data_IF_598654142698
#
_entry.id   IF_598654142698
#
_cell.length_a   1.000
_cell.length_b   1.000
_cell.length_c   1.000
_cell.angle_alpha   90.00
_cell.angle_beta   90.00
_cell.angle_gamma   90.00
#
_symmetry.space_group_name_H-M   'P 1'
#
loop_
_entity.id
_entity.type
_entity.pdbx_description
1 polymer ?
#
# COMPACT_ATOMS: atom_id res chain seq x y z
N UNK A 1 -20.02 -5.14 -2.16
CA UNK A 1 -19.34 -5.39 -2.35
C UNK A 1 -18.47 -6.80 -3.75
N UNK A 2 -19.46 -8.01 -3.39
CA UNK A 2 -18.98 -8.14 -5.38
C UNK A 2 -19.64 -7.88 -6.55
N UNK A 3 -19.89 -6.48 -5.82
CA UNK A 3 -19.98 -5.49 -7.19
C UNK A 3 -19.28 -5.11 -7.67
N UNK A 4 -18.48 -4.30 -6.65
CA UNK A 4 -17.26 -3.55 -6.67
C UNK A 4 -15.93 -4.65 -7.48
N UNK A 5 -15.94 -5.88 -7.01
CA UNK A 5 -14.98 -6.63 -7.36
C UNK A 5 -15.29 -6.95 -9.03
N UNK A 6 -16.56 -6.76 -9.32
CA UNK A 6 -16.97 -7.38 -10.20
C UNK A 6 -16.49 -6.14 -11.81
N UNK A 7 -16.85 -5.04 -11.00
CA UNK A 7 -16.61 -3.60 -11.83
C UNK A 7 -15.38 -3.88 -11.93
N UNK A 8 -14.07 -3.60 -10.61
CA UNK A 8 -12.94 -3.65 -11.21
C UNK A 8 -12.79 -5.02 -11.81
N UNK A 9 -12.82 -6.03 -12.16
CA UNK A 9 -12.65 -7.22 -13.27
C UNK A 9 -12.98 -6.50 -14.07
N UNK A 10 -13.93 -6.17 -14.31
CA UNK A 10 -14.39 -5.89 -15.88
C UNK A 10 -14.29 -4.61 -16.57
N UNK A 11 -12.94 -3.72 -15.80
CA UNK A 11 -12.49 -2.49 -16.09
C UNK A 11 -11.07 -3.06 -16.24
N UNK A 12 -10.56 -4.05 -14.81
CA UNK A 12 -9.16 -4.55 -15.87
C UNK A 12 -9.11 -5.67 -16.81
N UNK A 13 -10.24 -6.42 -17.31
CA UNK A 13 -10.13 -7.47 -17.82
C UNK A 13 -10.92 -7.00 -19.71
N UNK A 14 -9.94 -5.61 -19.68
CA UNK A 14 -10.54 -5.27 -21.69
C UNK A 14 -11.04 -6.49 -22.57
N UNK A 15 -12.09 -6.18 -23.18
CA UNK A 15 -12.83 -7.24 -23.95
C UNK A 15 -12.18 -7.93 -24.76
N UNK A 16 -10.92 -8.00 -25.16
CA UNK A 16 -10.65 -8.99 -26.18
C UNK A 16 -10.39 -10.35 -26.16
N UNK A 17 -10.86 -10.67 -25.23
CA UNK A 17 -12.05 -12.26 -24.71
C UNK A 17 -13.19 -12.71 -23.77
N UNK A 18 -13.83 -12.25 -24.89
CA UNK A 18 -15.12 -12.24 -24.08
C UNK A 18 -16.06 -13.93 -23.47
N UNK A 19 -15.08 -14.66 -24.27
CA UNK A 19 -15.52 -15.94 -23.52
C UNK A 19 -14.29 -16.37 -22.28
N UNK A 20 -13.32 -15.77 -22.18
CA UNK A 20 -12.56 -16.24 -20.96
C UNK A 20 -12.86 -15.44 -19.70
N UNK A 21 -13.31 -13.92 -20.27
CA UNK A 21 -14.22 -12.97 -19.20
C UNK A 21 -14.79 -13.89 -18.59
N UNK A 22 -16.11 -14.35 -19.17
CA UNK A 22 -17.63 -14.69 -18.80
C UNK A 22 -16.77 -15.65 -17.64
N UNK A 23 -15.81 -16.81 -18.57
CA UNK A 23 -15.41 -18.07 -17.89
C UNK A 23 -15.00 -17.57 -16.41
N UNK A 24 -14.03 -16.56 -16.34
CA UNK A 24 -13.28 -16.23 -15.20
C UNK A 24 -14.41 -15.30 -14.30
N UNK A 25 -15.51 -14.58 -14.78
CA UNK A 25 -16.61 -14.28 -14.20
C UNK A 25 -17.26 -15.53 -13.01
N UNK A 26 -17.62 -16.17 -13.97
CA UNK A 26 -18.20 -17.21 -13.36
C UNK A 26 -17.70 -18.07 -12.18
N UNK A 27 -16.30 -18.36 -12.35
CA UNK A 27 -15.40 -19.07 -11.20
C UNK A 27 -15.88 -17.26 -10.02
N UNK A 28 -15.40 -16.65 -10.21
CA UNK A 28 -15.15 -15.39 -9.62
C UNK A 28 -16.82 -15.40 -8.65
N UNK A 29 -17.84 -15.12 -9.24
CA UNK A 29 -18.75 -15.42 -8.32
C UNK A 29 -19.06 -16.54 -7.55
N UNK A 30 -18.43 -17.98 -8.08
CA UNK A 30 -19.13 -19.15 -7.40
C UNK A 30 -18.28 -19.07 -6.16
N UNK A 31 -16.58 -18.49 -6.15
CA UNK A 31 -15.97 -18.86 -5.11
C UNK A 31 -16.41 -17.57 -3.98
N UNK A 32 -17.13 -16.22 -4.75
CA UNK A 32 -17.80 -15.48 -3.71
C UNK A 32 -18.79 -15.87 -2.89
N UNK A 33 -19.83 -16.66 -3.62
CA UNK A 33 -21.28 -17.16 -3.15
C UNK A 33 -20.60 -18.37 -1.85
N UNK A 34 -19.40 -18.90 -2.76
CA UNK A 34 -19.25 -20.26 -1.73
C UNK A 34 -18.34 -19.81 -0.02
N UNK A 35 -17.85 -18.70 -0.40
CA UNK A 35 -17.38 -17.98 1.25
C UNK A 35 -18.32 -17.11 1.16
N UNK A 36 -19.67 -16.67 0.87
CA UNK A 36 -20.63 -15.69 1.75
C UNK A 36 -21.55 -17.01 2.49
N UNK A 37 -21.54 -18.04 2.17
CA UNK A 37 -22.01 -19.58 2.55
C UNK A 37 -21.38 -19.42 4.57
N UNK A 38 -19.76 -19.42 3.74
CA UNK A 38 -18.87 -20.11 5.06
C UNK A 38 -19.36 -18.49 6.26
N UNK A 39 -18.61 -17.67 5.65
CA UNK A 39 -18.86 -16.63 6.79
C UNK A 39 -20.11 -16.31 7.17
N UNK A 40 -21.34 -16.61 6.98
CA UNK A 40 -22.49 -16.56 7.20
C UNK A 40 -23.03 -17.91 8.35
N UNK A 41 -22.17 -18.96 8.01
CA UNK A 41 -21.86 -20.04 9.49
C UNK A 41 -21.41 -19.71 10.34
N UNK A 42 -20.34 -18.68 9.89
CA UNK A 42 -19.07 -18.03 11.35
C UNK A 42 -19.68 -17.52 11.78
N UNK A 43 -20.28 -16.29 11.36
CA UNK A 43 -20.92 -15.41 12.01
C UNK A 43 -22.05 -15.86 13.34
N UNK A 44 -22.49 -16.55 12.62
CA UNK A 44 -24.02 -17.34 13.39
C UNK A 44 -23.55 -18.22 14.58
N UNK A 45 -22.30 -18.76 14.81
CA UNK A 45 -21.20 -19.30 15.54
C UNK A 45 -20.80 -18.37 16.44
N UNK A 46 -20.39 -17.55 16.19
CA UNK A 46 -20.17 -16.43 17.01
C UNK A 46 -21.20 -15.79 17.94
N UNK A 47 -22.20 -15.26 16.66
CA UNK A 47 -23.68 -15.09 17.65
C UNK A 47 -23.81 -15.97 19.16
N UNK A 48 -24.09 -17.88 18.70
CA UNK A 48 -24.17 -18.71 19.50
C UNK A 48 -23.37 -18.83 20.51
N UNK A 49 -22.17 -18.30 20.62
CA UNK A 49 -20.99 -18.40 21.38
C UNK A 49 -21.32 -17.28 22.57
N UNK A 50 -22.08 -15.89 22.16
CA UNK A 50 -22.43 -14.57 22.85
C UNK A 50 -23.74 -14.78 23.36
N UNK A 51 -24.19 -15.75 23.58
CA UNK A 51 -25.72 -16.18 23.95
C UNK A 51 -25.00 -16.73 25.15
N UNK A 52 -24.15 -17.00 25.48
CA UNK A 52 -23.83 -18.00 26.90
C UNK A 52 -23.08 -16.70 27.26
N UNK A 53 -23.48 -16.76 28.91
CA UNK A 53 -22.66 -15.69 29.61
C UNK A 53 -21.56 -15.77 29.91
N UNK A 54 -20.34 -15.25 29.97
CA UNK A 54 -19.08 -15.61 30.24
C UNK A 54 -18.28 -13.69 31.59
N UNK A 55 -18.29 -14.13 32.62
CA UNK A 55 -18.10 -13.14 33.26
C UNK A 55 -16.37 -13.04 33.57
N UNK A 56 -15.83 -14.04 33.18
CA UNK A 56 -14.19 -14.25 33.63
C UNK A 56 -13.49 -13.04 32.67
N UNK A 57 -13.82 -12.24 31.77
CA UNK A 57 -13.11 -11.39 31.45
C UNK A 57 -13.19 -10.70 32.09
N UNK A 58 -11.44 -9.58 32.19
CA UNK A 58 -10.42 -8.73 32.77
C UNK A 58 -11.25 -7.24 32.55
N UNK A 59 -12.06 -6.65 31.41
CA UNK A 59 -12.53 -5.44 31.67
C UNK A 59 -14.31 -5.46 31.67
N UNK A 60 -14.58 -6.87 32.22
CA UNK A 60 -15.79 -6.64 32.69
C UNK A 60 -15.67 -5.91 34.27
N UNK A 61 -14.77 -6.19 34.98
CA UNK A 61 -14.68 -6.00 36.23
C UNK A 61 -14.04 -4.16 36.24
N UNK A 62 -13.28 -4.13 35.18
CA UNK A 62 -12.77 -2.58 35.00
C UNK A 62 -13.90 -1.47 34.38
N UNK A 63 -15.12 -2.36 33.85
CA UNK A 63 -16.23 -1.28 33.09
C UNK A 63 -17.02 -1.22 34.25
N UNK A 64 -17.25 -2.01 35.11
CA UNK A 64 -18.48 -2.07 36.39
C UNK A 64 -17.98 -0.89 37.12
N UNK A 65 -16.11 -0.97 37.39
CA UNK A 65 -15.68 0.06 38.53
C UNK A 65 -15.74 1.45 38.09
N UNK A 66 -15.50 1.43 36.39
CA UNK A 66 -15.59 2.98 36.34
C UNK A 66 -17.60 3.39 36.17
N UNK A 67 -17.98 2.23 36.26
CA UNK A 67 -19.28 2.83 36.19
C UNK A 67 -19.67 2.83 37.36
N UNK A 68 -19.48 2.25 38.26
CA UNK A 68 -19.87 2.83 39.91
C UNK A 68 -19.28 4.22 40.70
N UNK A 69 -17.95 4.15 39.96
CA UNK A 69 -17.57 5.72 40.11
C UNK A 69 -17.88 6.86 39.51
N UNK A 70 -18.22 6.59 38.04
CA UNK A 70 -19.16 7.83 37.48
C UNK A 70 -20.13 8.28 37.63
N UNK A 71 -21.05 6.94 38.88
CA UNK A 71 -22.23 7.23 39.42
C UNK A 71 -22.34 7.99 40.56
N UNK A 72 -21.43 7.32 41.39
CA UNK A 72 -21.12 8.29 42.59
C UNK A 72 -20.78 9.77 42.65
N UNK A 73 -19.63 9.75 41.29
CA UNK A 73 -20.00 11.39 41.24
C UNK A 73 -21.03 12.15 41.22
N UNK A 74 -21.54 11.60 40.26
CA UNK A 74 -22.78 11.97 39.53
C UNK A 74 -23.75 12.44 40.93
N UNK A 75 -23.92 11.49 41.99
CA UNK A 75 -24.62 12.05 43.29
C UNK A 75 -23.65 13.02 44.40
N UNK A 76 -22.52 13.15 44.21
CA UNK A 76 -21.51 13.95 44.90
C UNK A 76 -21.90 15.15 44.26
N UNK A 77 -21.05 15.56 42.87
CA UNK A 77 -21.42 16.52 42.09
C UNK A 77 -22.32 17.86 42.06
N UNK A 78 -24.45 16.63 42.30
CA UNK A 78 -25.51 17.43 42.33
C UNK A 78 -25.51 18.23 43.43
N UNK A 79 -25.19 18.35 44.41
CA UNK A 79 -24.99 18.87 45.91
C UNK A 79 -24.07 19.68 45.71
N UNK A 80 -22.81 20.01 44.85
CA UNK A 80 -22.14 21.19 44.64
C UNK A 80 -22.64 22.34 43.70
N UNK A 81 -23.45 22.11 42.90
CA UNK A 81 -24.42 22.72 41.66
C UNK A 81 -24.89 24.04 41.94
N UNK A 82 -25.55 24.02 42.98
CA UNK A 82 -27.03 25.45 43.47
C UNK A 82 -26.37 26.62 43.86
N UNK A 83 -25.01 26.77 44.03
CA UNK A 83 -25.21 28.35 44.45
C UNK A 83 -24.14 28.77 43.59
N UNK A 84 -24.13 29.22 43.05
CA UNK A 84 -23.79 31.27 42.66
C UNK A 84 -24.33 31.73 41.52
N UNK A 85 -25.56 32.14 41.39
CA UNK A 85 -25.56 33.76 40.87
C UNK A 85 -26.68 34.59 41.76
N UNK A 86 -26.02 34.95 42.76
CA UNK A 86 -26.90 36.41 43.61
C UNK A 86 -25.22 36.96 44.14
N UNK A 87 -25.34 37.92 43.53
CA UNK A 87 -24.79 38.95 43.94
C UNK A 87 -25.28 39.81 44.99
N UNK A 88 -24.44 39.66 46.49
CA UNK A 88 -23.87 41.00 46.99
C UNK A 88 -22.96 40.26 48.54
N UNK A 89 -22.16 41.16 48.15
CA UNK A 89 -21.29 41.21 49.68
C UNK A 89 -22.02 41.25 50.69
N UNK A 90 -21.60 39.97 51.63
CA UNK A 90 -21.43 40.55 53.34
C UNK A 90 -20.28 39.57 54.20
N UNK A 91 -19.38 39.67 54.72
CA UNK A 91 -18.38 38.78 55.31
C UNK A 91 -18.78 38.95 56.66
N UNK A 92 -18.81 37.06 56.74
CA UNK A 92 -19.12 36.95 58.06
C UNK A 92 -19.00 34.98 58.46
N UNK A 93 -17.69 34.98 59.14
CA UNK A 93 -17.61 33.84 60.07
C UNK A 93 -17.51 32.64 59.42
N UNK A 94 -16.69 31.63 59.66
CA UNK A 94 -16.64 29.85 60.05
C UNK A 94 -17.19 29.69 60.99
N UNK A 95 -18.06 28.72 60.45
CA UNK A 95 -18.37 27.83 61.34
C UNK A 95 -18.52 26.06 60.52
N UNK A 96 -17.54 25.76 61.41
CA UNK A 96 -17.51 23.97 60.82
C UNK A 96 -18.64 23.53 60.86
N UNK A 97 -19.51 22.81 60.33
CA UNK A 97 -20.55 22.07 60.04
C UNK A 97 -20.44 21.25 59.46
N UNK A 98 -19.54 20.27 59.97
CA UNK A 98 -20.03 18.58 59.70
C UNK A 98 -21.09 18.12 59.22
N UNK A 99 -22.17 18.77 58.38
CA UNK A 99 -23.10 18.62 58.08
C UNK A 99 -22.93 16.70 57.11
N UNK A 100 -23.13 16.42 58.24
CA UNK A 100 -23.17 14.82 58.21
C UNK A 100 -24.59 14.83 56.12
N UNK A 101 -23.92 14.74 55.07
CA UNK A 101 -24.45 14.67 53.79
C UNK A 101 -25.73 13.42 53.90
N UNK A 102 -26.89 13.72 54.37
CA UNK A 102 -27.96 12.68 55.20
C UNK A 102 -28.03 12.24 53.71
N UNK A 103 -27.13 10.95 53.42
CA UNK A 103 -27.39 9.86 52.87
C UNK A 103 -28.99 9.21 52.62
N UNK A 104 -29.50 9.63 51.46
CA UNK A 104 -30.84 9.09 51.44
C UNK A 104 -30.89 7.62 51.54
N UNK A 105 -31.18 6.87 52.63
CA UNK A 105 -30.67 5.35 52.86
C UNK A 105 -31.48 4.54 52.05
N UNK A 106 -31.01 3.91 50.57
CA UNK A 106 -31.24 3.16 49.90
C UNK A 106 -31.75 2.20 50.42
N UNK A 107 -32.77 1.40 50.08
CA UNK A 107 -33.39 0.29 50.60
C UNK A 107 -32.22 -1.12 50.19
N UNK A 108 -31.69 -2.29 50.69
CA UNK A 108 -30.79 -3.18 50.40
C UNK A 108 -31.36 -3.43 49.08
N UNK A 109 -32.82 -3.76 48.82
CA UNK A 109 -32.80 -4.21 47.70
C UNK A 109 -32.70 -3.19 46.51
N UNK A 110 -33.10 -1.92 46.90
CA UNK A 110 -32.40 -1.09 45.40
C UNK A 110 -31.09 -0.99 45.16
N UNK A 111 -30.55 -1.12 46.86
CA UNK A 111 -28.75 -1.24 45.93
C UNK A 111 -28.26 -2.58 45.41
N UNK A 112 -29.00 -3.24 45.66
CA UNK A 112 -28.91 -4.78 44.62
C UNK A 112 -29.35 -4.66 43.34
N UNK A 113 -30.82 -4.07 43.15
CA UNK A 113 -31.04 -4.03 41.75
C UNK A 113 -30.18 -2.80 40.87
N UNK A 114 -29.47 -2.03 41.19
CA UNK A 114 -28.64 -1.00 40.87
C UNK A 114 -27.44 -1.81 40.56
N UNK A 115 -27.25 -2.10 41.27
CA UNK A 115 -25.45 -3.43 41.49
C UNK A 115 -25.96 -4.28 40.03
N UNK A 116 -27.05 -4.67 40.24
CA UNK A 116 -27.44 -5.92 38.92
C UNK A 116 -27.56 -5.10 37.61
N UNK A 117 -27.89 -4.27 37.49
CA UNK A 117 -27.89 -2.88 36.46
C UNK A 117 -26.76 -2.22 35.91
N UNK A 118 -25.76 -2.15 36.34
CA UNK A 118 -24.54 -1.77 36.29
C UNK A 118 -23.68 -3.31 35.71
N UNK A 119 -23.83 -4.09 36.19
CA UNK A 119 -23.17 -5.38 35.97
C UNK A 119 -23.88 -5.83 34.74
N UNK A 120 -25.22 -5.78 34.40
CA UNK A 120 -25.31 -5.73 32.98
C UNK A 120 -25.08 -4.91 31.70
N UNK A 121 -25.35 -3.77 32.08
CA UNK A 121 -24.95 -2.44 31.48
C UNK A 121 -23.02 -2.86 31.07
N UNK A 122 -22.26 -3.29 31.98
CA UNK A 122 -21.11 -3.45 31.69
C UNK A 122 -20.92 -4.77 31.15
N UNK A 123 -21.57 -5.96 31.37
CA UNK A 123 -21.19 -7.20 30.43
C UNK A 123 -21.66 -6.48 28.83
N UNK A 124 -22.97 -5.78 28.59
CA UNK A 124 -23.54 -5.32 27.36
C UNK A 124 -22.43 -4.51 26.91
N UNK A 125 -21.45 -4.08 27.21
CA UNK A 125 -20.36 -3.09 26.51
C UNK A 125 -19.33 -4.06 26.41
N UNK A 126 -18.82 -4.86 26.98
CA UNK A 126 -17.88 -6.53 26.92
C UNK A 126 -18.73 -6.93 25.16
N UNK A 127 -19.76 -7.77 25.50
CA UNK A 127 -19.99 -8.18 24.54
C UNK A 127 -20.05 -7.24 23.12
N UNK A 128 -20.67 -6.21 23.27
CA UNK A 128 -20.82 -5.53 22.42
C UNK A 128 -19.43 -4.88 21.43
N UNK A 129 -18.80 -4.84 22.19
CA UNK A 129 -17.02 -5.17 21.91
C UNK A 129 -16.65 -6.25 21.05
N UNK A 130 -16.48 -7.34 21.54
CA UNK A 130 -16.10 -8.63 21.19
C UNK A 130 -16.74 -8.84 20.00
N UNK A 131 -18.73 -9.02 19.72
CA UNK A 131 -18.83 -9.01 18.52
C UNK A 131 -18.63 -8.34 17.35
N UNK A 132 -18.32 -6.86 17.38
CA UNK A 132 -17.73 -6.19 16.74
C UNK A 132 -16.67 -6.23 16.25
N UNK A 133 -15.11 -6.47 16.88
CA UNK A 133 -14.21 -7.05 16.78
C UNK A 133 -13.96 -8.44 16.25
N UNK A 134 -14.23 -9.58 16.80
CA UNK A 134 -14.79 -10.86 15.77
C UNK A 134 -15.21 -10.81 14.58
N UNK A 135 -16.47 -10.50 14.32
CA UNK A 135 -16.87 -10.17 13.23
C UNK A 135 -16.22 -9.49 12.13
N UNK A 136 -15.68 -8.80 12.13
CA UNK A 136 -14.59 -7.83 11.39
C UNK A 136 -13.35 -8.39 10.99
N UNK A 137 -12.72 -9.10 12.51
CA UNK A 137 -11.88 -10.16 12.16
C UNK A 137 -12.32 -11.37 11.21
N UNK A 138 -13.63 -11.93 11.53
CA UNK A 138 -13.83 -13.27 10.62
C UNK A 138 -14.14 -12.98 9.43
N UNK A 139 -14.83 -11.67 9.35
CA UNK A 139 -15.04 -10.65 7.45
C UNK A 139 -13.66 -10.82 7.08
N UNK A 140 -12.82 -10.09 7.87
CA UNK A 140 -11.28 -9.80 7.31
C UNK A 140 -10.84 -11.52 6.56
N UNK A 141 -10.83 -12.20 7.46
CA UNK A 141 -9.77 -13.38 6.77
C UNK A 141 -10.48 -14.31 5.97
N UNK A 142 -11.70 -14.65 5.97
CA UNK A 142 -12.73 -15.58 5.13
C UNK A 142 -12.92 -14.61 3.82
N UNK A 143 -13.53 -13.14 4.10
CA UNK A 143 -13.57 -12.48 2.72
C UNK A 143 -12.38 -12.51 2.00
N UNK A 144 -11.61 -11.47 2.46
CA UNK A 144 -10.41 -11.02 1.87
C UNK A 144 -9.48 -12.04 1.74
N UNK A 145 -8.79 -12.79 2.73
CA UNK A 145 -7.65 -13.36 3.01
C UNK A 145 -7.84 -15.25 1.75
N UNK A 146 -8.98 -15.85 2.42
CA UNK A 146 -9.53 -17.21 1.91
C UNK A 146 -10.10 -17.46 0.79
N UNK A 147 -10.82 -15.73 0.12
CA UNK A 147 -11.79 -15.87 -0.72
C UNK A 147 -10.60 -15.75 -1.78
N UNK A 148 -9.67 -14.52 -1.97
CA UNK A 148 -8.43 -14.35 -2.70
C UNK A 148 -7.57 -15.41 -2.85
N UNK A 149 -7.07 -16.12 -1.82
CA UNK A 149 -6.21 -17.41 -2.72
C UNK A 149 -7.72 -18.71 -3.11
N UNK A 150 -8.83 -18.75 -2.78
CA UNK A 150 -9.65 -19.47 -3.38
C UNK A 150 -9.96 -19.35 -4.85
N UNK A 151 -9.75 -18.25 -5.28
CA UNK A 151 -9.97 -17.39 -6.22
C UNK A 151 -8.89 -17.79 -7.11
N UNK A 152 -7.78 -17.64 -7.21
CA UNK A 152 -6.50 -17.84 -7.66
C UNK A 152 -6.28 -18.83 -7.97
N UNK A 153 -6.77 -20.20 -7.16
CA UNK A 153 -6.44 -21.29 -7.01
C UNK A 153 -7.44 -22.38 -8.11
N UNK A 154 -8.84 -21.87 -7.91
CA UNK A 154 -9.77 -21.99 -8.83
C UNK A 154 -9.78 -21.48 -10.46
N UNK A 155 -9.49 -20.60 -10.32
CA UNK A 155 -8.96 -19.33 -11.50
C UNK A 155 -7.89 -20.67 -12.58
N UNK A 156 -6.94 -20.73 -11.70
CA UNK A 156 -5.69 -21.29 -12.31
C UNK A 156 -6.21 -22.57 -12.55
N UNK A 157 -7.07 -23.44 -12.00
CA UNK A 157 -7.57 -24.92 -12.06
C UNK A 157 -8.59 -25.27 -13.41
N UNK A 158 -9.57 -23.94 -13.38
CA UNK A 158 -10.77 -23.80 -14.21
C UNK A 158 -10.24 -23.47 -15.69
N UNK A 159 -8.91 -23.40 -16.04
CA UNK A 159 -8.84 -22.65 -16.89
C UNK A 159 -7.52 -23.73 -17.43
N UNK A 160 -7.21 -24.44 -17.93
CA UNK A 160 -6.31 -25.75 -18.23
C UNK A 160 -5.42 -25.23 -18.97
N UNK A 161 -4.22 -25.30 -19.50
CA UNK A 161 -3.23 -25.04 -20.33
C UNK A 161 -3.66 -25.10 -22.18
N UNK A 162 -4.39 -26.46 -21.69
CA UNK A 162 -5.04 -27.19 -23.07
C UNK A 162 -6.05 -26.64 -23.57
N UNK A 163 -6.98 -26.13 -22.88
CA UNK A 163 -8.13 -25.06 -23.56
C UNK A 163 -7.84 -23.66 -23.24
N UNK A 164 -6.81 -23.09 -22.50
CA UNK A 164 -6.43 -21.77 -22.60
C UNK A 164 -6.90 -20.79 -23.74
N UNK A 165 -6.47 -21.66 -25.46
CA UNK A 165 -6.12 -21.12 -26.59
C UNK A 165 -8.21 -21.19 -27.05
N UNK A 166 -8.83 -22.41 -26.46
CA UNK A 166 -10.47 -21.76 -26.97
C UNK A 166 -11.25 -20.39 -26.13
N UNK A 167 -10.70 -20.34 -25.14
CA UNK A 167 -10.55 -19.05 -24.37
C UNK A 167 -10.40 -17.95 -24.98
N UNK A 168 -9.01 -17.61 -25.48
CA UNK A 168 -8.45 -16.76 -25.63
C UNK A 168 -8.83 -16.30 -27.69
N UNK A 169 -9.33 -17.29 -27.96
CA UNK A 169 -10.20 -16.70 -29.40
C UNK A 169 -10.76 -15.80 -29.35
N UNK A 170 -9.99 -14.64 -29.91
CA UNK A 170 -10.41 -13.58 -30.63
C UNK A 170 -12.06 -13.68 -31.16
N UNK A 171 -12.85 -12.73 -30.94
CA UNK A 171 -14.12 -12.60 -31.74
C UNK A 171 -13.78 -12.52 -33.53
N UNK A 172 -14.23 -13.34 -34.24
CA UNK A 172 -14.54 -12.78 -35.84
C UNK A 172 -14.00 -11.58 -36.66
N UNK A 173 -15.22 -10.53 -36.10
CA UNK A 173 -14.56 -9.19 -36.34
C UNK A 173 -13.62 -8.48 -35.67
N UNK A 174 -13.39 -8.42 -34.46
CA UNK A 174 -12.01 -8.13 -34.26
C UNK A 174 -10.76 -8.70 -35.20
N UNK A 175 -10.68 -9.74 -35.35
CA UNK A 175 -9.42 -10.42 -36.40
C UNK A 175 -9.94 -9.84 -37.57
N UNK A 176 -10.77 -9.49 -38.01
CA UNK A 176 -11.46 -8.87 -39.23
C UNK A 176 -10.51 -7.38 -39.19
N UNK A 177 -10.83 -6.92 -38.29
CA UNK A 177 -10.26 -5.55 -37.97
C UNK A 177 -9.29 -4.99 -38.18
N UNK A 178 -8.33 -5.78 -36.91
CA UNK A 178 -7.00 -5.77 -36.78
C UNK A 178 -6.24 -6.00 -38.09
N UNK A 179 -6.71 -7.57 -39.08
CA UNK A 179 -6.08 -7.58 -40.05
C UNK A 179 -6.08 -6.58 -41.21
N UNK A 180 -7.23 -5.80 -41.27
CA UNK A 180 -7.69 -4.99 -42.11
C UNK A 180 -6.72 -3.50 -41.62
N UNK A 181 -6.53 -3.01 -40.63
CA UNK A 181 -5.18 -2.41 -40.11
C UNK A 181 -4.32 -2.81 -39.81
N UNK A 182 -3.44 -3.78 -39.56
CA UNK A 182 -2.44 -4.49 -40.47
C UNK A 182 -1.86 -4.16 -41.62
N UNK A 183 -2.97 -4.83 -42.90
CA UNK A 183 -2.95 -3.96 -44.27
C UNK A 183 -2.80 -2.81 -44.56
N UNK A 184 -3.44 -2.03 -43.47
CA UNK A 184 -2.94 -0.24 -44.19
C UNK A 184 -2.09 0.41 -43.83
N UNK A 185 -1.53 0.05 -42.38
CA UNK A 185 -0.11 -0.02 -41.76
C UNK A 185 1.06 -0.97 -42.41
N UNK A 186 0.84 -1.73 -43.16
CA UNK A 186 2.10 -2.60 -43.87
C UNK A 186 1.73 -1.46 -45.96
N UNK A 187 1.18 -1.42 -45.99
CA UNK A 187 0.61 -0.10 -47.21
C UNK A 187 1.48 1.30 -46.55
N UNK A 188 1.20 1.57 -45.68
CA UNK A 188 1.76 2.97 -45.31
C UNK A 188 3.37 3.05 -44.81
N UNK A 189 3.76 1.42 -44.64
CA UNK A 189 5.20 1.59 -44.64
C UNK A 189 5.74 1.64 -45.46
N UNK A 190 5.02 0.75 -46.66
CA UNK A 190 5.39 0.77 -47.86
C UNK A 190 5.68 2.28 -48.80
N UNK A 191 4.53 2.73 -48.46
CA UNK A 191 4.72 4.49 -49.18
C UNK A 191 5.74 5.35 -48.70
N UNK A 192 5.92 4.76 -47.62
CA UNK A 192 6.80 5.94 -46.32
C UNK A 192 8.32 5.62 -47.31
N UNK A 193 8.71 4.21 -47.39
CA UNK A 193 9.31 3.75 -48.29
C UNK A 193 9.71 4.06 -49.54
N UNK A 194 8.68 4.16 -50.40
CA UNK A 194 9.11 4.52 -51.51
C UNK A 194 9.43 6.59 -51.94
N UNK A 195 8.46 7.31 -50.50
CA UNK A 195 8.71 8.19 -50.35
C UNK A 195 10.40 8.77 -49.99
N UNK A 196 10.58 7.85 -49.11
CA UNK A 196 12.37 8.00 -49.23
C UNK A 196 13.20 7.70 -49.77
N UNK A 197 13.17 6.74 -50.79
CA UNK A 197 14.02 6.23 -52.27
C UNK A 197 13.53 7.20 -52.75
N UNK A 198 12.33 8.02 -53.00
CA UNK A 198 12.21 9.23 -54.18
C UNK A 198 12.88 10.45 -53.28
N UNK A 199 12.99 10.75 -52.28
CA UNK A 199 13.10 11.86 -51.75
C UNK A 199 15.03 11.75 -52.12
N UNK A 200 16.02 10.46 -51.33
CA UNK A 200 17.06 10.43 -51.53
C UNK A 200 17.22 10.67 -52.78
N UNK A 201 16.85 9.96 -54.19
CA UNK A 201 17.16 10.84 -55.76
C UNK A 201 16.88 11.69 -55.99
N UNK A 202 16.33 12.78 -55.32
CA UNK A 202 15.94 14.21 -55.92
C UNK A 202 16.74 15.13 -55.13
N UNK A 203 18.26 15.21 -55.15
CA UNK A 203 19.34 15.51 -54.30
C UNK A 203 19.33 17.00 -54.09
N UNK A 204 18.88 18.35 -54.78
CA UNK A 204 18.77 19.53 -54.78
C UNK A 204 18.00 20.14 -54.41
N UNK A 205 16.54 19.70 -54.30
CA UNK A 205 15.28 20.69 -53.86
C UNK A 205 14.90 19.99 -52.42
N UNK A 206 14.76 19.19 -52.67
CA UNK A 206 14.42 18.04 -51.07
C UNK A 206 15.04 18.07 -49.88
N UNK A 207 16.54 18.71 -50.29
CA UNK A 207 17.34 19.05 -48.41
C UNK A 207 16.78 20.15 -48.08
N UNK A 208 16.66 21.26 -48.80
CA UNK A 208 15.83 22.39 -48.70
C UNK A 208 14.18 23.20 -47.74
N UNK A 209 13.39 21.76 -48.11
CA UNK A 209 12.11 21.38 -47.98
C UNK A 209 12.38 20.32 -46.59
N UNK A 210 13.66 19.45 -46.24
CA UNK A 210 13.45 18.97 -45.47
C UNK A 210 14.34 19.52 -44.01
N UNK A 211 15.41 20.20 -44.46
CA UNK A 211 15.85 21.57 -43.46
C UNK A 211 14.71 22.73 -43.12
N UNK A 212 14.23 23.12 -43.82
CA UNK A 212 12.73 23.98 -42.84
C UNK A 212 11.88 23.16 -41.70
N UNK A 213 11.43 21.93 -42.70
CA UNK A 213 10.69 20.67 -41.99
C UNK A 213 11.12 20.81 -40.55
N UNK A 214 12.47 20.41 -40.40
CA UNK A 214 13.09 20.49 -39.32
C UNK A 214 13.52 21.04 -38.61
N UNK A 215 13.60 22.53 -38.80
CA UNK A 215 13.91 23.77 -38.10
C UNK A 215 12.60 23.85 -37.65
N UNK A 216 11.33 23.95 -38.38
CA UNK A 216 9.98 24.14 -37.34
C UNK A 216 9.88 22.66 -36.45
N UNK A 217 10.09 21.96 -36.63
CA UNK A 217 10.20 20.77 -35.55
C UNK A 217 11.29 20.89 -34.64
N UNK A 218 12.09 21.17 -34.83
CA UNK A 218 12.54 21.62 -33.65
C UNK A 218 12.51 23.16 -32.64
N UNK A 219 12.27 23.98 -33.17
CA UNK A 219 11.60 24.51 -32.29
C UNK A 219 10.45 24.83 -31.56
N UNK A 220 9.69 23.63 -31.87
CA UNK A 220 8.46 23.09 -31.10
C UNK A 220 9.07 22.17 -30.04
N UNK A 221 10.09 21.57 -29.71
CA UNK A 221 10.50 21.04 -28.93
C UNK A 221 11.97 20.90 -28.24
N UNK A 222 12.22 22.27 -27.40
CA UNK A 222 12.52 22.87 -26.43
C UNK A 222 11.68 22.75 -24.97
N UNK A 223 11.37 22.37 -24.67
CA UNK A 223 12.45 21.70 -23.63
C UNK A 223 12.52 20.51 -22.36
N UNK A 224 13.11 19.58 -22.39
CA UNK A 224 13.23 18.59 -21.89
C UNK A 224 14.65 18.28 -21.29
N UNK A 225 15.76 18.79 -21.10
CA UNK A 225 17.14 18.21 -20.52
C UNK A 225 16.63 17.11 -19.69
N UNK A 226 16.54 15.84 -19.73
CA UNK A 226 16.71 14.97 -18.63
C UNK A 226 17.52 14.77 -17.76
N UNK A 227 18.09 15.04 -16.20
CA UNK A 227 19.17 14.94 -16.02
C UNK A 227 19.91 13.40 -15.86
N UNK A 228 21.15 13.45 -16.15
CA UNK A 228 22.28 12.65 -16.54
C UNK A 228 22.02 11.62 -15.61
N UNK A 229 21.72 10.03 -15.67
CA UNK A 229 21.60 8.67 -15.09
C UNK A 229 22.59 8.11 -15.63
N UNK A 230 23.02 6.99 -14.96
CA UNK A 230 24.34 5.98 -15.09
C UNK A 230 23.68 4.84 -15.70
N UNK A 231 24.53 4.30 -16.53
CA UNK A 231 24.14 3.46 -18.01
C UNK A 231 23.50 1.86 -16.92
N UNK A 232 23.58 1.69 -15.69
CA UNK A 232 22.72 0.83 -15.29
C UNK A 232 23.75 0.64 -13.85
N UNK A 233 22.88 0.49 -12.55
CA UNK A 233 23.70 0.18 -11.50
C UNK A 233 22.82 -0.61 -10.58
N UNK A 234 23.51 -2.22 -9.96
CA UNK A 234 22.82 -3.14 -9.03
C UNK A 234 23.58 -2.66 -7.56
N UNK A 235 22.73 -2.74 -6.59
CA UNK A 235 23.51 -2.30 -5.20
C UNK A 235 22.78 -3.22 -4.22
N UNK A 236 23.25 -3.85 -3.26
CA UNK A 236 22.36 -4.14 -1.73
C UNK A 236 22.67 -3.51 -0.31
N UNK A 237 21.65 -3.41 -0.02
CA UNK A 237 22.03 -2.26 1.54
C UNK A 237 21.38 -3.49 2.63
N UNK A 238 22.31 -4.17 3.47
CA UNK A 238 21.82 -4.50 4.47
C UNK A 238 21.59 -3.35 5.93
N UNK A 239 20.37 -3.43 6.18
CA UNK A 239 19.63 -2.34 7.13
C UNK A 239 19.36 -3.51 8.09
N UNK A 240 19.34 -2.66 9.11
CA UNK A 240 18.59 -3.16 10.38
C UNK A 240 17.24 -4.72 10.38
N UNK A 241 17.28 -4.13 9.12
CA UNK A 241 15.49 -4.69 9.16
C UNK A 241 15.64 -6.02 7.96
N UNK A 242 16.24 -6.10 7.06
CA UNK A 242 16.71 -7.21 5.67
C UNK A 242 17.93 -6.68 5.42
N UNK A 243 17.96 -8.00 3.82
CA UNK A 243 18.46 -7.64 2.96
C UNK A 243 17.95 -7.13 1.58
N UNK A 244 18.21 -5.76 0.91
CA UNK A 244 17.06 -4.85 0.22
C UNK A 244 18.51 -5.18 -1.03
N UNK A 245 17.85 -5.74 -2.44
CA UNK A 245 18.67 -5.30 -3.98
C UNK A 245 17.99 -4.44 -4.69
N UNK A 246 19.02 -3.21 -4.93
CA UNK A 246 18.74 -2.25 -5.91
C UNK A 246 18.83 -3.00 -7.18
N UNK A 247 18.00 -2.24 -8.29
CA UNK A 247 18.59 -2.56 -9.62
C UNK A 247 18.12 -1.25 -10.48
N UNK A 248 18.50 -0.27 -11.10
CA UNK A 248 18.37 0.57 -12.28
C UNK A 248 18.66 0.95 -13.28
N UNK A 249 18.15 1.06 -14.05
CA UNK A 249 18.15 1.11 -15.51
C UNK A 249 17.82 2.28 -16.47
N UNK A 250 19.08 2.88 -16.50
CA UNK A 250 18.72 4.10 -17.40
C UNK A 250 17.84 3.61 -18.81
N UNK A 251 18.29 2.60 -19.56
CA UNK A 251 17.69 2.61 -20.65
C UNK A 251 16.03 2.46 -21.01
N UNK A 252 15.80 1.84 -19.87
CA UNK A 252 14.39 0.81 -19.59
C UNK A 252 13.78 2.21 -19.02
N UNK A 253 14.41 3.35 -18.00
CA UNK A 253 13.83 4.08 -16.98
C UNK A 253 12.83 3.31 -15.81
N UNK A 254 13.67 2.81 -15.44
CA UNK A 254 13.31 1.26 -14.10
C UNK A 254 13.77 1.44 -13.39
N UNK A 255 13.63 1.61 -12.00
CA UNK A 255 14.24 1.21 -10.57
C UNK A 255 13.54 -0.16 -10.22
N UNK A 256 14.31 -0.84 -9.64
CA UNK A 256 13.52 -2.60 -8.80
C UNK A 256 14.39 -2.36 -7.49
N UNK A 257 13.32 -3.23 -6.70
CA UNK A 257 13.55 -3.19 -5.13
C UNK A 257 13.22 -4.45 -4.98
N UNK A 258 13.82 -5.25 -4.68
CA UNK A 258 13.58 -6.87 -4.09
C UNK A 258 14.16 -7.07 -2.78
N UNK A 259 13.36 -7.40 -1.67
CA UNK A 259 13.44 -7.64 -0.17
C UNK A 259 14.10 -9.39 -0.20
N UNK A 260 15.17 -9.33 0.52
CA UNK A 260 15.62 -10.80 0.57
C UNK A 260 15.42 -11.22 2.00
N UNK A 261 14.35 -11.30 2.28
CA UNK A 261 13.32 -12.11 3.68
C UNK A 261 12.27 -13.14 3.14
N UNK A 262 12.57 -14.45 4.35
CA UNK A 262 12.40 -15.52 3.80
C UNK A 262 10.63 -15.73 3.49
N UNK A 263 9.64 -14.44 4.05
CA UNK A 263 8.32 -14.73 3.84
C UNK A 263 8.01 -13.44 4.15
N UNK A 264 6.97 -13.85 2.80
CA UNK A 264 5.78 -12.37 2.20
C UNK A 264 6.68 -11.73 1.24
N UNK A 265 6.15 -11.98 0.25
CA UNK A 265 6.53 -10.44 -0.97
C UNK A 265 5.72 -9.42 -1.05
N UNK A 266 5.92 -8.68 -0.37
CA UNK A 266 5.41 -7.28 -0.95
C UNK A 266 6.23 -6.57 -1.49
N UNK A 267 5.52 -5.68 -2.87
CA UNK A 267 6.15 -5.15 -3.99
C UNK A 267 6.36 -3.41 -3.37
N UNK A 268 6.81 -2.81 -3.24
CA UNK A 268 6.34 -1.18 -2.82
C UNK A 268 7.09 -0.55 -3.91
N UNK A 269 6.51 0.04 -4.84
CA UNK A 269 7.13 1.27 -5.83
C UNK A 269 6.95 2.84 -5.31
N UNK A 270 8.38 3.33 -4.30
CA UNK A 270 8.60 4.56 -4.33
C UNK A 270 8.85 5.50 -5.66
N UNK A 271 7.94 6.93 -5.12
CA UNK A 271 8.34 8.09 -6.56
C UNK A 271 9.04 9.04 -5.69
N UNK A 272 10.10 9.08 -6.18
CA UNK A 272 11.46 9.99 -5.33
C UNK A 272 10.68 11.24 -5.77
N UNK A 273 11.43 12.20 -4.30
CA UNK A 273 10.57 13.65 -4.86
C UNK A 273 11.64 14.04 -5.69
N UNK A 274 11.72 15.39 -6.16
CA UNK A 274 11.96 16.55 -6.62
C UNK A 274 13.43 16.32 -5.91
N UNK A 275 14.38 16.01 -6.62
CA UNK A 275 15.85 16.24 -6.09
C UNK A 275 16.73 17.28 -6.43
N UNK A 276 17.50 17.85 -5.76
CA UNK A 276 18.83 19.48 -6.01
C UNK A 276 19.97 18.81 -5.50
N UNK A 277 20.73 19.28 -6.38
CA UNK A 277 22.17 19.21 -6.29
C UNK A 277 22.90 20.15 -4.99
N UNK A 278 23.14 19.38 -4.07
CA UNK A 278 24.28 20.38 -3.10
C UNK A 278 25.12 20.93 -3.82
N UNK A 279 25.59 22.52 -3.31
CA UNK A 279 26.74 23.01 -3.61
C UNK A 279 27.56 23.32 -3.01
N UNK A 280 27.41 22.68 -1.81
CA UNK A 280 28.68 22.21 -0.88
C UNK A 280 29.61 21.62 -1.07
N UNK A 281 30.97 21.79 -1.32
CA UNK A 281 32.00 21.18 -1.27
C UNK A 281 32.58 20.32 -0.16
N UNK A 282 31.73 19.28 -0.05
CA UNK A 282 32.36 18.10 0.78
C UNK A 282 32.95 17.46 -0.14
N UNK A 283 34.77 17.20 0.55
CA UNK A 283 35.80 17.11 0.05
C UNK A 283 35.69 15.37 -0.35
N UNK A 284 34.60 15.15 0.15
CA UNK A 284 34.73 13.47 -0.38
C UNK A 284 33.09 12.96 -0.94
N UNK A 285 32.15 13.36 -0.84
CA UNK A 285 31.16 13.40 -1.57
C UNK A 285 30.20 14.48 -2.23
N UNK A 286 29.79 14.08 -3.27
CA UNK A 286 28.72 14.73 -3.88
C UNK A 286 27.07 14.18 -3.04
N UNK A 287 26.38 15.39 -2.98
CA UNK A 287 25.10 14.99 -2.35
C UNK A 287 24.20 15.77 -2.75
N UNK A 288 22.72 14.95 -3.36
CA UNK A 288 21.52 15.66 -3.69
C UNK A 288 20.05 15.26 -2.90
N UNK A 289 19.46 16.40 -2.23
CA UNK A 289 18.75 16.37 -1.73
C UNK A 289 17.21 16.40 -1.92
N UNK A 290 16.37 16.41 -1.22
CA UNK A 290 14.61 16.16 -1.81
C UNK A 290 14.14 17.98 -1.23
N UNK A 291 13.97 18.60 -2.47
CA UNK A 291 13.50 19.98 -1.96
C UNK A 291 11.81 19.87 -0.91
N UNK A 292 11.42 19.13 -0.36
CA UNK A 292 10.85 18.82 0.79
C UNK A 292 11.30 18.67 1.87
N UNK A 293 11.19 19.50 3.00
CA UNK A 293 11.63 19.75 4.10
C UNK A 293 10.46 18.28 5.00
N UNK A 294 11.80 17.81 6.26
CA UNK A 294 10.92 17.26 7.35
C UNK A 294 11.63 17.45 8.72
N UNK A 295 10.59 17.46 9.54
CA UNK A 295 10.93 18.21 10.64
C UNK A 295 10.76 16.68 11.81
N UNK A 296 12.13 16.80 12.96
CA UNK A 296 11.93 15.64 13.87
C UNK A 296 11.17 15.68 14.99
N UNK A 297 10.07 15.43 15.06
CA UNK A 297 9.11 15.72 15.93
C UNK A 297 9.61 15.88 17.97
N UNK A 298 10.83 15.07 17.52
CA UNK A 298 11.52 15.73 19.25
C UNK A 298 12.31 16.82 19.55
N UNK A 299 13.43 16.55 18.32
CA UNK A 299 14.26 17.70 18.41
C UNK A 299 13.88 19.10 17.25
N UNK A 300 12.87 18.92 16.93
CA UNK A 300 12.58 19.93 15.74
C UNK A 300 13.64 20.64 15.31
N UNK A 301 14.33 19.90 14.66
CA UNK A 301 15.40 19.95 13.75
C UNK A 301 14.73 19.88 12.19
N UNK A 302 14.85 20.60 11.65
CA UNK A 302 14.36 20.73 9.65
C UNK A 302 15.90 19.66 9.25
N UNK A 303 15.42 19.12 8.19
CA UNK A 303 16.31 18.41 7.25
C UNK A 303 15.10 17.99 6.10
N UNK A 304 16.55 17.63 4.89
CA UNK A 304 15.66 17.27 3.69
C UNK A 304 15.07 15.92 3.58
N UNK A 305 13.79 15.73 3.31
CA UNK A 305 12.92 14.35 3.82
C UNK A 305 13.67 13.15 2.61
N UNK A 306 14.17 13.32 2.09
CA UNK A 306 15.33 12.67 1.67
C UNK A 306 16.75 12.48 0.78
N UNK A 307 18.15 12.28 0.88
CA UNK A 307 19.57 12.66 0.77
C UNK A 307 20.38 11.25 0.37
N UNK A 308 20.18 11.60 -0.92
CA UNK A 308 21.52 10.70 -1.60
C UNK A 308 23.03 11.39 -1.83
N UNK A 309 23.89 10.28 -1.10
CA UNK A 309 25.14 10.61 -0.95
C UNK A 309 25.86 9.36 -2.28
N UNK A 310 26.87 9.98 -2.87
CA UNK A 310 28.01 9.85 -3.88
C UNK A 310 29.03 10.23 -3.75
N UNK A 311 29.78 9.44 -4.13
CA UNK A 311 31.76 9.60 -3.94
C UNK A 311 31.74 10.74 -4.97
N UNK A 312 32.28 11.23 -4.52
CA UNK A 312 33.06 12.61 -5.24
C UNK A 312 33.45 12.42 -6.45
N UNK A 313 32.89 13.31 -7.82
CA UNK A 313 32.65 13.18 -8.51
C UNK A 313 32.30 11.90 -10.23
N UNK A 314 31.90 11.24 -9.13
CA UNK A 314 31.24 9.82 -9.60
C UNK A 314 29.98 9.26 -9.43
N UNK A 315 28.95 8.86 -10.14
CA UNK A 315 27.52 8.06 -9.83
C UNK A 315 28.06 7.29 -9.16
N UNK A 316 28.38 7.09 -7.97
CA UNK A 316 28.81 5.70 -6.80
C UNK A 316 27.69 6.10 -5.90
N UNK A 317 26.77 5.40 -6.03
CA UNK A 317 25.79 5.46 -4.30
C UNK A 317 26.79 5.53 -3.33
N UNK A 318 26.75 6.43 -1.65
CA UNK A 318 27.80 5.20 -1.12
C UNK A 318 26.83 5.31 0.00
N UNK A 319 25.33 6.19 0.03
CA UNK A 319 24.79 6.18 1.45
C UNK A 319 22.63 7.04 1.25
N UNK A 320 22.36 6.22 1.82
CA UNK A 320 20.72 7.25 1.13
C UNK A 320 20.35 7.35 2.61
N UNK A 321 19.67 8.61 2.57
CA UNK A 321 19.13 9.31 4.45
C UNK A 321 17.64 9.15 4.17
N UNK A 322 16.60 9.08 4.86
CA UNK A 322 14.99 9.28 4.54
C UNK A 322 14.47 9.48 5.89
N UNK A 323 13.44 10.03 5.92
CA UNK A 323 12.35 9.98 6.79
C UNK A 323 11.55 8.67 6.87
N UNK A 324 11.15 8.18 8.10
CA UNK A 324 10.23 6.73 8.21
C UNK A 324 9.37 7.29 8.91
N UNK A 325 8.01 7.29 9.24
CA UNK A 325 7.08 7.88 10.04
C UNK A 325 6.55 6.39 10.47
N UNK A 326 7.17 6.00 11.92
CA UNK A 326 6.72 5.18 12.57
C UNK A 326 4.86 6.02 13.17
N UNK A 327 4.07 5.22 13.46
CA UNK A 327 2.93 5.86 13.88
C UNK A 327 2.64 7.12 14.78
N UNK A 328 3.84 7.15 15.67
CA UNK A 328 4.49 8.08 16.53
C UNK A 328 5.44 9.00 17.06
N UNK A 329 6.25 8.81 15.86
CA UNK A 329 7.26 9.55 15.37
C UNK A 329 7.81 9.53 14.33
N UNK A 330 8.19 10.80 13.92
CA UNK A 330 9.63 10.39 12.28
C UNK A 330 10.57 9.91 12.84
N UNK A 331 11.28 8.87 12.11
CA UNK A 331 12.29 8.46 12.31
C UNK A 331 13.52 9.09 11.08
N UNK A 332 14.82 9.71 11.24
CA UNK A 332 15.60 9.86 9.95
C UNK A 332 16.63 8.55 10.20
N UNK A 333 16.47 8.08 8.68
CA UNK A 333 17.29 6.27 8.90
C UNK A 333 18.27 6.97 7.55
N UNK A 334 19.31 6.19 8.15
CA UNK A 334 20.17 5.89 7.23
C UNK A 334 20.51 4.35 6.66
N UNK A 335 20.74 4.42 5.48
CA UNK A 335 21.38 3.34 4.42
C UNK A 335 22.25 3.57 4.01
N UNK A 336 23.35 2.62 4.48
CA UNK A 336 24.65 2.25 3.34
C UNK A 336 24.71 1.93 2.28
N UNK A 337 24.96 1.82 1.57
CA UNK A 337 25.33 0.89 -0.28
C UNK A 337 26.10 0.18 0.24
N UNK A 338 26.05 -0.91 0.05
CA UNK A 338 27.62 -1.48 -0.30
C UNK A 338 27.24 -2.06 -1.80
N UNK A 339 28.50 -1.44 -2.93
CA UNK A 339 28.36 -1.63 -4.35
C UNK A 339 28.84 -3.18 -4.67
N UNK A 340 28.14 -4.02 -5.36
CA UNK A 340 28.57 -5.29 -5.46
C UNK A 340 29.17 -5.16 -7.01
N UNK A 341 29.13 -4.06 -8.39
CA UNK A 341 29.07 -4.10 -9.24
C UNK A 341 29.03 -2.73 -10.09
N UNK A 342 29.91 -2.42 -10.58
CA UNK A 342 29.62 -0.99 -11.72
C UNK A 342 30.06 -1.61 -13.29
N UNK A 343 29.06 -0.76 -14.11
CA UNK A 343 29.29 -0.91 -15.92
C UNK A 343 28.22 -2.35 -15.68
N UNK A 344 28.54 -2.94 -17.44
CA UNK A 344 28.15 -4.30 -17.79
C UNK A 344 28.77 -5.66 -16.30
N UNK A 345 27.65 -5.85 -15.95
CA UNK A 345 27.71 -6.74 -14.09
C UNK A 345 28.12 -7.62 -15.02
N UNK A 346 28.85 -8.30 -14.66
CA UNK A 346 30.09 -9.70 -14.96
C UNK A 346 29.17 -10.74 -15.75
N UNK A 347 29.66 -11.28 -16.40
CA UNK A 347 28.23 -12.60 -17.15
C UNK A 347 28.53 -13.65 -16.23
N UNK A 348 29.49 -14.01 -15.54
CA UNK A 348 28.86 -14.85 -14.51
C UNK A 348 27.76 -14.36 -13.22
N UNK A 349 27.28 -13.44 -13.00
CA UNK A 349 26.18 -12.73 -12.58
C UNK A 349 24.89 -13.22 -13.04
N UNK A 350 25.03 -13.16 -14.29
CA UNK A 350 23.66 -12.89 -14.99
C UNK A 350 23.85 -14.09 -15.46
N UNK A 351 24.76 -15.28 -15.83
CA UNK A 351 24.64 -16.00 -16.09
C UNK A 351 24.32 -17.69 -14.88
N UNK A 352 23.52 -16.89 -13.77
CA UNK A 352 22.77 -17.65 -12.96
C UNK A 352 21.58 -17.09 -12.78
N UNK A 353 21.09 -16.36 -13.54
CA UNK A 353 19.97 -15.75 -13.72
C UNK A 353 19.29 -16.61 -15.21
N UNK A 354 18.32 -17.12 -14.74
CA UNK A 354 17.50 -18.20 -16.50
C UNK A 354 17.18 -16.87 -17.58
N UNK A 355 17.98 -17.41 -18.54
CA UNK A 355 17.18 -16.59 -19.76
C UNK A 355 15.92 -16.05 -20.25
N UNK A 356 15.19 -17.10 -19.79
CA UNK A 356 13.87 -17.16 -19.60
C UNK A 356 12.91 -15.68 -18.53
N UNK A 357 13.89 -15.32 -17.87
CA UNK A 357 13.42 -14.56 -16.85
C UNK A 357 12.33 -13.67 -16.97
N UNK A 358 12.40 -12.52 -18.33
CA UNK A 358 11.51 -11.40 -18.51
C UNK A 358 10.20 -12.39 -19.33
N UNK A 359 10.33 -13.77 -19.41
CA UNK A 359 8.58 -14.19 -19.89
C UNK A 359 7.59 -14.44 -18.72
N UNK A 360 8.07 -14.93 -17.79
CA UNK A 360 7.36 -14.69 -16.55
C UNK A 360 7.05 -14.08 -15.34
N UNK A 361 7.42 -13.33 -15.31
CA UNK A 361 7.54 -11.98 -14.23
C UNK A 361 7.81 -13.12 -12.45
N UNK A 362 7.56 -14.02 -12.65
CA UNK A 362 7.75 -14.70 -10.92
C UNK A 362 9.33 -15.04 -10.64
N UNK A 363 9.33 -14.68 -9.62
CA UNK A 363 10.71 -15.02 -8.67
C UNK A 363 11.15 -16.60 -8.83
N UNK A 364 10.87 -17.64 -8.47
CA UNK A 364 10.87 -18.60 -8.86
C UNK A 364 12.22 -19.12 -9.83
N UNK A 365 12.30 -18.57 -10.99
CA UNK A 365 13.35 -18.38 -12.23
C UNK A 365 14.85 -17.42 -11.89
N UNK A 366 14.92 -17.48 -10.05
CA UNK A 366 16.20 -17.00 -10.40
C UNK A 366 17.17 -17.80 -9.80
N UNK A 367 17.35 -19.09 -10.07
CA UNK A 367 17.80 -19.89 -9.56
C UNK A 367 18.55 -20.45 -8.12
N UNK A 368 17.94 -19.79 -6.68
CA UNK A 368 18.63 -19.73 -5.81
C UNK A 368 18.01 -20.91 -5.00
N UNK A 369 18.72 -21.91 -5.07
CA UNK A 369 18.06 -23.57 -4.52
C UNK A 369 17.67 -23.01 -2.97
N UNK A 370 16.72 -23.54 -2.52
CA UNK A 370 16.58 -23.62 -1.10
C UNK A 370 16.98 -24.73 -0.57
N UNK A 371 17.95 -24.51 0.36
CA UNK A 371 18.18 -25.82 1.42
C UNK A 371 17.45 -24.93 2.74
N UNK A 372 16.31 -25.53 2.75
CA UNK A 372 15.46 -25.70 4.30
C UNK A 372 16.13 -26.39 5.33
N UNK A 373 16.39 -26.04 6.52
CA UNK A 373 16.77 -27.05 7.41
C UNK A 373 15.46 -28.13 8.10
#
# INVERSE_FOLDING_TARGET
MSECLLQLFEHTFISDFPRLKERLKEVIIKQLNDVKDILSERVQEILDTERRVFTLNHYYMDTVNKLKEKMNDKINGQKGSSSAKSSAATATVVKNSTETVAYVPMSNEAQAARGIQIALHAYSKVVQKRIIDNIAQTCYYHFIIQCALKIDQHLSASIPSSQLLQYMREPHKQTELRNKLTCSIQACEQALQLGLEHINSNTIMSNIFLCLMLLVTWHFQIECIQPYFPPQIAFTTEDAVGRYLFAVDEINQRAYQWHLIDSDDQLYSYAMSKMMHATNISIDEDYWYSEVNCSLQRTGEVYPCEEIFFKKNTDIPVRHTYFEGTGWYALRVIVNYKIISMGKPSDKLFAKIPENWMNNCTDLNLGLDFILP
#
